data_IF_329404063656
#
_entry.id   IF_329404063656
#
_cell.length_a   1.000
_cell.length_b   1.000
_cell.length_c   1.000
_cell.angle_alpha   90.00
_cell.angle_beta   90.00
_cell.angle_gamma   90.00
#
_symmetry.space_group_name_H-M   'P 1'
#
loop_
_entity.id
_entity.type
_entity.pdbx_description
1 polymer ?
#
# COMPACT_ATOMS: atom_id res chain seq x y z
N UNK A 1 -2.88 -15.12 16.48
CA UNK A 1 -2.42 -14.30 14.92
C UNK A 1 -2.31 -12.64 15.20
N UNK A 2 -1.20 -12.74 14.85
CA UNK A 2 -0.12 -10.99 14.94
C UNK A 2 0.02 -10.32 13.74
N UNK A 3 -1.17 -9.51 13.41
CA UNK A 3 -0.40 -8.73 11.70
C UNK A 3 0.76 -7.69 11.68
N UNK A 4 1.79 -7.75 12.39
CA UNK A 4 2.92 -7.56 12.73
C UNK A 4 3.51 -8.22 11.98
N UNK A 5 3.20 -10.16 12.48
CA UNK A 5 4.16 -11.10 12.09
C UNK A 5 3.60 -12.20 10.99
N UNK A 6 2.81 -11.72 10.55
CA UNK A 6 2.04 -12.42 9.61
C UNK A 6 2.76 -12.67 8.22
N UNK A 7 3.53 -11.83 7.62
CA UNK A 7 3.77 -11.89 6.62
C UNK A 7 5.32 -10.69 6.26
N UNK A 8 6.47 -11.49 6.54
CA UNK A 8 7.75 -11.24 6.50
C UNK A 8 8.24 -10.66 4.88
N UNK A 9 7.40 -11.40 3.66
CA UNK A 9 7.47 -10.69 2.58
C UNK A 9 7.24 -9.36 2.29
N UNK A 10 5.97 -9.46 2.57
CA UNK A 10 4.69 -7.96 2.52
C UNK A 10 5.74 -6.87 3.20
N UNK A 11 6.73 -7.05 4.30
CA UNK A 11 7.35 -6.05 5.27
C UNK A 11 8.08 -5.75 3.91
N UNK A 12 9.20 -6.61 3.48
CA UNK A 12 10.36 -6.62 2.64
C UNK A 12 9.99 -5.99 0.87
N UNK A 13 8.60 -6.02 0.36
CA UNK A 13 8.37 -5.33 -0.82
C UNK A 13 7.73 -3.97 0.33
N UNK A 14 7.35 -3.95 0.81
CA UNK A 14 6.55 -1.90 1.43
C UNK A 14 7.97 -1.80 1.65
N UNK A 15 9.29 -2.27 1.96
CA UNK A 15 10.49 -1.42 2.49
C UNK A 15 11.34 -1.57 0.96
N UNK A 16 10.99 -2.26 0.07
CA UNK A 16 11.62 -2.15 -1.24
C UNK A 16 10.63 -0.85 -2.53
N UNK A 17 9.34 -0.83 -1.84
CA UNK A 17 8.94 0.59 -2.69
C UNK A 17 9.17 1.56 -1.95
N UNK A 18 9.71 1.87 -0.96
CA UNK A 18 9.62 2.95 -0.01
C UNK A 18 8.27 3.38 0.92
N UNK A 19 7.47 2.43 0.67
CA UNK A 19 6.19 2.55 1.65
C UNK A 19 7.00 2.06 2.77
N UNK A 20 6.57 2.33 4.06
CA UNK A 20 7.75 1.43 5.35
C UNK A 20 6.51 1.33 6.32
N UNK A 21 5.12 1.33 5.84
CA UNK A 21 3.82 1.20 6.40
C UNK A 21 3.46 -0.60 6.27
N UNK A 22 2.93 -1.24 7.22
CA UNK A 22 3.34 -1.06 8.44
C UNK A 22 4.66 -1.62 9.31
N UNK A 23 4.85 -0.76 10.00
CA UNK A 23 6.27 -1.14 10.98
C UNK A 23 6.20 -2.60 11.62
N UNK A 24 7.10 -3.55 10.97
CA UNK A 24 7.00 -4.55 12.19
C UNK A 24 6.99 -4.51 13.53
N UNK A 25 7.47 -3.24 13.96
CA UNK A 25 7.08 -3.05 15.46
C UNK A 25 6.41 -2.29 15.41
N UNK A 26 5.69 -2.15 16.56
CA UNK A 26 4.64 -1.23 16.75
C UNK A 26 4.97 0.09 17.54
N UNK A 27 4.64 1.26 17.02
CA UNK A 27 5.22 2.90 17.94
C UNK A 27 6.27 2.80 17.52
N UNK A 28 7.17 2.30 16.70
CA UNK A 28 8.68 2.73 15.96
C UNK A 28 8.82 4.00 15.25
N UNK A 29 9.43 4.61 15.63
CA UNK A 29 9.05 6.07 14.53
C UNK A 29 10.39 5.36 13.18
N UNK A 30 10.24 5.94 12.01
CA UNK A 30 11.29 6.09 11.04
C UNK A 30 12.24 6.62 11.23
N UNK A 31 13.65 6.04 11.12
CA UNK A 31 15.28 6.65 11.19
C UNK A 31 15.01 7.46 10.17
N UNK A 32 15.62 8.69 10.22
CA UNK A 32 16.26 9.57 9.20
C UNK A 32 17.02 8.93 7.53
N UNK A 33 17.14 7.99 8.01
CA UNK A 33 17.36 7.17 6.77
C UNK A 33 16.39 6.58 5.94
N UNK A 34 15.49 6.22 6.62
CA UNK A 34 14.29 5.50 6.16
C UNK A 34 13.48 6.21 5.27
N UNK A 35 13.22 7.70 5.79
CA UNK A 35 12.77 8.81 5.29
C UNK A 35 13.07 9.20 4.54
N UNK A 36 14.45 9.55 4.51
CA UNK A 36 15.43 10.08 2.86
C UNK A 36 14.85 9.04 2.33
N UNK A 37 15.44 7.60 2.18
CA UNK A 37 14.74 6.96 1.17
C UNK A 37 13.45 6.66 0.93
N UNK A 38 12.47 6.83 1.56
CA UNK A 38 11.22 6.95 1.34
C UNK A 38 10.62 8.27 0.32
N UNK A 39 11.38 9.41 0.82
CA UNK A 39 11.28 10.55 0.31
C UNK A 39 12.18 10.53 -1.02
N UNK A 40 13.11 9.71 -1.20
CA UNK A 40 13.92 9.60 -2.57
C UNK A 40 13.31 8.91 -3.83
N UNK A 41 12.73 7.93 -3.38
CA UNK A 41 11.45 6.89 -4.02
C UNK A 41 10.44 7.41 -4.27
N UNK A 42 9.72 8.31 -3.69
CA UNK A 42 8.72 9.19 -3.90
C UNK A 42 8.97 10.19 -5.03
N UNK A 43 10.16 10.59 -5.19
CA UNK A 43 10.49 11.50 -6.04
C UNK A 43 10.62 11.13 -7.56
N UNK A 44 11.53 9.85 -7.30
CA UNK A 44 11.65 9.10 -8.32
C UNK A 44 10.39 8.36 -8.84
N UNK A 45 9.30 8.02 -8.17
CA UNK A 45 7.90 8.00 -8.83
C UNK A 45 7.25 9.12 -9.82
N UNK A 46 7.81 10.12 -9.03
CA UNK A 46 7.32 11.30 -9.79
C UNK A 46 7.87 11.95 -10.58
N UNK A 47 8.59 11.56 -10.57
CA UNK A 47 9.54 11.99 -11.98
C UNK A 47 9.17 11.00 -12.80
N UNK A 48 9.19 10.08 -13.22
CA UNK A 48 8.80 9.14 -14.03
C UNK A 48 7.27 9.26 -14.67
N UNK A 49 6.24 9.37 -13.68
CA UNK A 49 4.92 9.92 -13.80
C UNK A 49 5.49 11.37 -14.74
N UNK A 50 5.90 12.33 -14.53
CA UNK A 50 5.74 13.07 -15.04
C UNK A 50 6.42 13.02 -16.65
N UNK A 51 7.26 12.09 -16.89
CA UNK A 51 7.65 11.62 -18.30
C UNK A 51 7.09 10.80 -18.90
N UNK A 52 6.22 9.46 -18.05
CA UNK A 52 4.72 8.98 -18.51
C UNK A 52 3.87 9.68 -19.21
N UNK A 53 3.55 10.87 -18.69
CA UNK A 53 2.73 12.19 -19.06
C UNK A 53 3.40 13.17 -20.11
N UNK A 54 4.39 12.90 -20.08
CA UNK A 54 5.04 13.79 -21.66
C UNK A 54 4.74 12.97 -22.98
N UNK A 55 5.02 11.63 -22.27
CA UNK A 55 4.99 10.31 -23.44
C UNK A 55 3.30 10.78 -24.41
N UNK A 56 2.28 11.01 -23.53
CA UNK A 56 0.87 11.04 -24.18
C UNK A 56 0.65 12.25 -24.88
N UNK A 57 1.74 13.18 -24.53
CA UNK A 57 1.57 14.02 -25.67
C UNK A 57 2.40 14.30 -26.99
N UNK A 58 3.77 13.64 -27.10
CA UNK A 58 4.41 13.67 -28.27
C UNK A 58 3.78 12.26 -29.38
N UNK A 59 3.39 11.27 -28.86
CA UNK A 59 3.05 9.69 -29.28
C UNK A 59 1.21 10.52 -30.12
N UNK A 60 1.22 9.50 -31.01
CA UNK A 60 -0.21 9.50 -31.64
C UNK A 60 -0.97 8.95 -30.76
N UNK A 61 -2.21 9.85 -31.15
CA UNK A 61 -3.51 9.43 -29.78
C UNK A 61 -3.69 7.81 -29.86
N UNK A 62 -3.70 6.90 -31.05
CA UNK A 62 -4.24 5.87 -31.05
C UNK A 62 -2.85 5.28 -29.85
N UNK A 63 -2.03 5.43 -30.25
CA UNK A 63 -0.29 4.53 -29.70
C UNK A 63 -0.48 5.08 -27.68
N UNK A 64 -0.80 5.95 -28.11
CA UNK A 64 -0.72 6.72 -26.25
C UNK A 64 -2.17 5.91 -25.61
N UNK A 65 -3.16 6.25 -25.91
CA UNK A 65 -4.31 5.37 -25.36
C UNK A 65 -4.41 4.05 -25.07
N UNK A 66 -3.91 3.06 -26.31
CA UNK A 66 -3.54 1.62 -26.14
C UNK A 66 -2.47 1.16 -24.99
N UNK A 67 -0.94 1.89 -25.25
CA UNK A 67 -0.05 1.54 -24.56
C UNK A 67 -0.23 2.38 -22.98
N UNK A 68 -0.39 3.60 -23.25
CA UNK A 68 0.31 4.35 -21.69
C UNK A 68 -1.06 4.52 -21.12
N UNK A 69 -2.20 4.72 -21.56
CA UNK A 69 -3.66 4.89 -20.51
C UNK A 69 -3.74 3.72 -19.12
N UNK A 70 -2.87 2.67 -19.16
CA UNK A 70 -2.86 1.42 -18.41
C UNK A 70 -1.87 1.54 -17.44
N UNK A 71 -0.68 2.24 -17.78
CA UNK A 71 0.86 2.69 -17.33
C UNK A 71 0.12 4.14 -16.16
N UNK A 72 -0.48 4.84 -16.88
CA UNK A 72 -1.26 5.99 -15.86
C UNK A 72 -2.27 5.64 -14.65
N UNK A 73 -2.63 4.99 -15.30
CA UNK A 73 -3.54 4.83 -14.11
C UNK A 73 -2.72 3.60 -12.73
N UNK A 74 -2.01 2.81 -13.42
CA UNK A 74 -1.43 2.37 -12.08
C UNK A 74 -0.81 3.03 -11.91
N UNK A 75 0.09 4.33 -12.34
CA UNK A 75 0.93 5.46 -11.63
C UNK A 75 0.56 6.11 -10.75
N UNK A 76 -0.92 6.77 -11.25
CA UNK A 76 -2.30 7.22 -10.21
C UNK A 76 -2.22 6.51 -9.09
N UNK A 77 -2.78 5.24 -8.84
CA UNK A 77 -2.89 4.31 -8.10
C UNK A 77 -1.54 3.86 -6.94
N UNK A 78 -0.15 4.00 -7.72
CA UNK A 78 0.84 3.72 -6.57
C UNK A 78 0.73 4.81 -5.88
N UNK A 79 1.21 6.37 -6.57
CA UNK A 79 1.50 7.49 -6.05
C UNK A 79 0.69 7.57 -4.53
N UNK A 80 -0.85 6.96 -5.21
CA UNK A 80 -2.06 7.69 -4.37
C UNK A 80 -2.07 6.66 -3.16
N UNK A 81 -1.81 5.60 -3.43
CA UNK A 81 -1.35 4.51 -2.28
C UNK A 81 -0.31 4.91 -1.55
N UNK A 82 0.67 4.84 -2.23
CA UNK A 82 2.35 5.16 -1.42
C UNK A 82 1.80 6.61 -0.02
N UNK A 83 1.31 7.67 -0.98
CA UNK A 83 1.29 8.81 -0.28
C UNK A 83 0.12 9.11 0.99
N UNK A 84 -0.91 8.13 0.41
CA UNK A 84 -2.36 7.85 1.20
C UNK A 84 -1.81 7.04 2.78
N UNK A 85 -1.17 6.05 2.38
CA UNK A 85 -0.68 5.41 3.52
C UNK A 85 0.37 5.76 4.52
N UNK A 86 1.47 6.55 3.56
CA UNK A 86 2.06 7.18 4.67
C UNK A 86 1.66 8.32 5.48
N UNK A 87 0.99 8.72 4.66
CA UNK A 87 0.21 10.15 5.57
C UNK A 87 -0.59 9.76 6.78
N UNK A 88 -1.48 8.57 6.24
CA UNK A 88 -2.76 7.84 7.21
C UNK A 88 -1.85 6.96 8.50
N UNK A 89 -0.83 7.07 8.51
CA UNK A 89 -0.18 5.74 9.19
C UNK A 89 -0.36 5.89 10.87
N UNK A 90 -0.79 6.72 11.47
CA UNK A 90 -1.77 7.21 12.55
C UNK A 90 -2.97 5.69 12.97
N UNK A 91 -4.01 6.07 11.80
CA UNK A 91 -5.23 5.51 12.02
C UNK A 91 -4.91 4.06 11.83
N UNK A 92 -4.12 3.89 10.54
CA UNK A 92 -4.02 2.78 10.31
C UNK A 92 -2.92 1.39 11.57
N UNK A 93 -2.45 2.28 12.30
CA UNK A 93 -1.77 1.67 13.21
C UNK A 93 -2.41 1.14 14.61
N UNK A 94 -3.34 2.19 15.06
CA UNK A 94 -4.45 2.20 15.79
C UNK A 94 -5.73 0.97 15.42
N UNK A 95 -6.05 0.98 13.93
CA UNK A 95 -6.83 0.13 13.76
C UNK A 95 -6.38 -1.50 13.58
N UNK A 96 -5.04 -2.05 13.37
CA UNK A 96 -4.03 -3.30 13.26
C UNK A 96 -3.94 -3.26 14.65
N UNK A 97 -3.29 -2.42 15.68
CA UNK A 97 -3.51 -2.96 17.06
C UNK A 97 -4.98 -2.89 17.74
N UNK A 98 -5.66 -2.85 17.33
CA UNK A 98 -6.87 -3.09 17.96
C UNK A 98 -7.65 -4.18 17.07
N UNK A 99 -6.68 -4.66 15.64
CA UNK A 99 -7.52 -6.01 15.23
C UNK A 99 -6.73 -7.20 15.76
N UNK A 100 -5.27 -6.83 16.37
CA UNK A 100 -4.53 -7.29 16.97
C UNK A 100 -4.99 -7.67 18.50
N UNK A 101 -5.33 -7.21 19.10
CA UNK A 101 -6.09 -7.35 20.37
C UNK A 101 -7.37 -8.07 20.47
N UNK A 102 -8.62 -7.56 19.48
CA UNK A 102 -9.27 -8.79 18.86
C UNK A 102 -9.00 -9.90 18.91
N UNK A 103 -7.81 -10.39 18.29
CA UNK A 103 -7.60 -11.93 17.69
C UNK A 103 -6.57 -12.31 18.62
N UNK A 104 -6.03 -11.76 19.81
CA UNK A 104 -5.24 -12.14 21.45
C UNK A 104 -6.52 -12.39 22.30
N UNK A 105 -7.26 -11.64 22.30
CA UNK A 105 -8.42 -11.16 23.82
C UNK A 105 -9.27 -12.48 23.64
N UNK A 106 -9.75 -13.41 22.55
CA UNK A 106 -10.70 -13.82 23.05
C UNK A 106 -10.92 -14.91 21.31
N UNK A 107 -11.13 -16.21 21.38
CA UNK A 107 -10.54 -17.30 20.69
C UNK A 107 -11.94 -17.73 19.68
N UNK A 108 -13.33 -17.51 19.65
CA UNK A 108 -14.14 -17.89 18.83
C UNK A 108 -15.07 -16.91 18.06
N UNK A 109 -15.82 -16.55 19.04
CA UNK A 109 -17.23 -15.40 18.54
C UNK A 109 -16.38 -13.93 17.85
N UNK A 110 -15.03 -13.41 18.40
CA UNK A 110 -14.84 -12.60 17.23
C UNK A 110 -13.80 -12.71 16.73
N UNK A 111 -13.47 -13.75 16.29
CA UNK A 111 -13.07 -14.27 14.92
C UNK A 111 -13.99 -14.51 13.49
N UNK A 112 -15.59 -14.71 14.03
CA UNK A 112 -16.46 -14.56 12.82
C UNK A 112 -17.03 -13.52 12.14
N UNK A 113 -16.76 -12.29 13.65
CA UNK A 113 -17.31 -10.83 13.47
C UNK A 113 -16.15 -10.29 12.56
N UNK A 114 -14.57 -10.15 12.70
CA UNK A 114 -13.85 -10.32 12.66
C UNK A 114 -13.62 -10.88 10.60
N UNK A 115 -14.10 -11.94 10.67
CA UNK A 115 -14.50 -12.70 8.83
C UNK A 115 -15.46 -11.59 8.21
N UNK A 116 -16.47 -11.54 9.01
CA UNK A 116 -17.88 -11.23 8.47
C UNK A 116 -17.19 -9.64 7.82
N UNK A 117 -16.71 -8.73 8.85
CA UNK A 117 -16.12 -7.54 8.56
C UNK A 117 -14.88 -7.79 7.24
N UNK A 118 -14.21 -8.31 7.30
CA UNK A 118 -13.06 -8.44 6.28
C UNK A 118 -13.31 -9.42 4.81
N UNK A 119 -14.46 -9.60 5.15
CA UNK A 119 -15.06 -11.09 3.79
C UNK A 119 -15.18 -9.39 2.58
N UNK A 120 -16.05 -8.40 2.59
CA UNK A 120 -16.25 -7.40 1.53
C UNK A 120 -14.58 -7.04 1.01
N UNK A 121 -13.57 -6.67 1.61
CA UNK A 121 -12.61 -6.60 1.70
C UNK A 121 -12.02 -7.68 0.96
N UNK A 122 -12.10 -8.75 1.30
CA UNK A 122 -11.52 -9.67 0.81
C UNK A 122 -11.86 -9.80 -0.83
N UNK A 123 -13.50 -10.16 -0.83
CA UNK A 123 -13.87 -9.90 -2.16
C UNK A 123 -13.28 -8.84 -3.15
N UNK A 124 -12.87 -8.14 -2.79
CA UNK A 124 -12.72 -7.03 -4.10
C UNK A 124 -11.18 -7.22 -3.75
N UNK A 125 -10.54 -7.37 -2.92
CA UNK A 125 -8.94 -7.69 -3.19
C UNK A 125 -8.61 -9.00 -4.46
N UNK A 126 -9.84 -9.83 -4.15
CA UNK A 126 -9.48 -11.19 -5.21
C UNK A 126 -10.27 -10.50 -6.31
N UNK A 127 -10.98 -9.52 -6.97
CA UNK A 127 -10.86 -9.29 -7.54
C UNK A 127 -9.49 -8.49 -8.92
N UNK A 128 -8.71 -7.77 -8.10
CA UNK A 128 -7.40 -7.42 -8.12
C UNK A 128 -6.46 -7.84 -8.30
N UNK A 129 -6.62 -9.59 -7.86
CA UNK A 129 -5.30 -10.34 -8.10
C UNK A 129 -5.30 -11.51 -9.37
N UNK A 130 -7.13 -11.55 -9.77
CA UNK A 130 -7.31 -12.23 -10.81
C UNK A 130 -6.94 -11.68 -12.53
N UNK A 131 -6.76 -10.57 -12.21
CA UNK A 131 -6.47 -9.96 -13.34
C UNK A 131 -5.21 -9.65 -13.63
#
# INVERSE_FOLDING_TARGET
MNFHSVNDFNFLLNRLSGNFFPLKVPDRQLTIIEKLYAMGILLLEVIYFFLSLRGFFILPVVEAIQGGTVNIAVLIEVLTLTFYMNYQRKPYNLLIQSVNHLLIVDSHKHVNILKEFLNPIMKVLKFYTIA
#
